data_IF_949131534818
#
_entry.id   IF_949131534818
#
_cell.length_a   1.000
_cell.length_b   1.000
_cell.length_c   1.000
_cell.angle_alpha   90.00
_cell.angle_beta   90.00
_cell.angle_gamma   90.00
#
_symmetry.space_group_name_H-M   'P 1'
#
loop_
_entity.id
_entity.type
_entity.pdbx_description
1 polymer ?
#
# COMPACT_ATOMS: atom_id res chain seq x y z
N UNK A 1 14.67 -24.61 -5.00
CA UNK A 1 14.21 -24.72 -3.51
C UNK A 1 15.02 -24.09 -2.15
N UNK A 2 16.06 -24.76 -2.13
CA UNK A 2 16.93 -24.15 -1.07
C UNK A 2 17.36 -22.40 -1.24
N UNK A 3 17.28 -22.30 -2.58
CA UNK A 3 17.87 -20.75 -2.34
C UNK A 3 16.67 -19.79 -1.88
N UNK A 4 15.22 -20.00 -2.33
CA UNK A 4 14.33 -19.83 -2.05
C UNK A 4 13.56 -19.24 -0.77
N UNK A 5 14.31 -20.83 0.04
CA UNK A 5 14.02 -20.48 1.95
C UNK A 5 15.24 -19.83 2.17
N UNK A 6 16.26 -19.97 1.80
CA UNK A 6 17.19 -19.08 2.18
C UNK A 6 17.16 -17.59 2.37
N UNK A 7 16.13 -17.34 1.19
CA UNK A 7 15.99 -15.34 0.97
C UNK A 7 14.86 -15.33 1.83
N UNK A 8 13.71 -16.10 1.91
CA UNK A 8 12.91 -15.96 2.88
C UNK A 8 13.43 -15.84 4.40
N UNK A 9 14.35 -16.70 4.77
CA UNK A 9 14.94 -16.64 5.77
C UNK A 9 16.29 -15.54 6.53
N UNK A 10 16.66 -15.23 5.29
CA UNK A 10 17.59 -13.94 5.39
C UNK A 10 16.61 -12.84 5.11
N UNK A 11 15.89 -12.96 4.40
CA UNK A 11 14.52 -11.57 4.99
C UNK A 11 13.82 -11.35 5.75
N UNK A 12 13.45 -12.59 6.10
CA UNK A 12 12.87 -12.10 7.74
C UNK A 12 13.51 -11.86 9.54
N UNK A 13 14.79 -11.87 8.88
CA UNK A 13 15.76 -12.25 9.91
C UNK A 13 16.46 -10.83 10.17
N UNK A 14 16.32 -9.93 9.05
CA UNK A 14 16.67 -8.28 8.90
C UNK A 14 15.35 -7.60 9.76
N UNK A 15 15.34 -7.17 11.12
CA UNK A 15 13.94 -6.58 11.24
C UNK A 15 14.52 -4.57 10.93
N UNK A 16 13.33 -3.95 10.30
CA UNK A 16 13.89 -2.93 10.12
C UNK A 16 14.00 -1.62 11.60
N UNK A 17 14.06 -0.98 11.35
CA UNK A 17 14.59 -0.04 12.60
C UNK A 17 13.22 0.41 12.99
N UNK A 18 12.74 0.27 14.40
CA UNK A 18 11.55 0.90 15.01
C UNK A 18 11.22 2.35 14.73
N UNK A 19 12.20 2.80 14.83
CA UNK A 19 12.15 4.41 14.32
C UNK A 19 11.75 4.93 13.12
N UNK A 20 12.06 4.05 12.12
CA UNK A 20 11.57 4.15 10.87
C UNK A 20 9.99 3.33 10.52
N UNK A 21 9.82 2.36 11.43
CA UNK A 21 8.80 2.19 11.65
C UNK A 21 7.56 3.02 12.15
N UNK A 22 8.13 3.47 13.27
CA UNK A 22 7.46 4.87 13.75
C UNK A 22 7.05 6.43 12.73
N UNK A 23 8.06 6.37 12.15
CA UNK A 23 7.78 7.33 11.14
C UNK A 23 6.94 7.45 10.14
N UNK A 24 7.23 6.10 9.45
CA UNK A 24 6.44 5.75 8.59
C UNK A 24 4.68 5.36 9.05
N UNK A 25 4.53 5.22 10.15
CA UNK A 25 3.31 4.58 10.78
C UNK A 25 2.53 6.11 11.32
N UNK A 26 3.16 6.51 11.97
CA UNK A 26 2.61 8.33 12.24
C UNK A 26 2.31 8.96 10.99
N UNK A 27 2.92 9.00 10.28
CA UNK A 27 2.67 9.89 8.45
C UNK A 27 1.46 8.98 8.30
N UNK A 28 1.10 7.78 8.03
CA UNK A 28 0.45 7.20 7.76
C UNK A 28 -1.13 7.55 8.51
N UNK A 29 -1.01 7.45 9.73
CA UNK A 29 -2.23 7.98 10.62
C UNK A 29 -2.18 9.51 10.76
N UNK A 30 -1.69 10.19 10.38
CA UNK A 30 -1.72 11.24 10.18
C UNK A 30 -2.51 12.08 9.05
N UNK A 31 -1.93 11.19 7.76
CA UNK A 31 -2.50 10.87 6.15
C UNK A 31 -4.27 10.47 6.65
N UNK A 32 -4.67 9.51 7.13
CA UNK A 32 -5.61 8.97 7.70
C UNK A 32 -6.58 10.14 8.08
N UNK A 33 -5.93 10.35 9.24
CA UNK A 33 -7.14 11.21 9.92
C UNK A 33 -7.38 13.43 9.34
N UNK A 34 -6.42 13.08 8.18
CA UNK A 34 -7.06 14.23 7.25
C UNK A 34 -7.74 14.27 6.41
N UNK A 35 -8.38 12.69 5.96
CA UNK A 35 -8.86 12.55 4.55
C UNK A 35 -10.50 12.77 5.22
N UNK A 36 -10.54 13.88 3.85
CA UNK A 36 -12.14 14.14 3.34
C UNK A 36 -11.83 14.52 1.33
N UNK A 37 -13.25 13.63 1.33
CA UNK A 37 -13.55 12.94 0.12
C UNK A 37 -13.61 14.72 -0.68
N UNK A 38 -13.61 15.32 0.27
CA UNK A 38 -14.29 16.82 -0.42
C UNK A 38 -13.22 17.43 -0.91
N UNK A 39 -11.59 17.54 0.24
CA UNK A 39 -10.52 18.28 -0.07
C UNK A 39 -9.68 17.18 -0.82
N UNK A 40 -9.33 16.12 -0.57
CA UNK A 40 -8.42 15.18 -0.95
C UNK A 40 -9.25 14.15 -2.01
N UNK A 41 -7.61 13.80 -2.53
CA UNK A 41 -8.53 13.50 -4.30
C UNK A 41 -8.17 12.12 -3.38
N UNK A 42 -7.68 11.21 -3.18
CA UNK A 42 -7.79 9.86 -2.67
C UNK A 42 -7.10 9.55 -1.29
N UNK A 43 -7.24 8.55 -1.10
CA UNK A 43 -6.88 7.86 0.72
C UNK A 43 -5.49 7.06 0.24
N UNK A 44 -4.52 7.48 -0.74
CA UNK A 44 -3.48 6.78 -1.03
C UNK A 44 -2.36 7.61 -0.99
N UNK A 45 -1.00 7.81 -1.11
CA UNK A 45 0.21 7.83 -0.59
C UNK A 45 1.33 6.84 -1.80
N UNK A 46 2.53 7.41 -1.57
CA UNK A 46 3.58 6.27 -2.87
C UNK A 46 4.81 6.09 -1.34
N UNK A 47 5.10 5.28 -1.75
CA UNK A 47 6.48 5.23 -0.67
C UNK A 47 7.48 4.76 -1.11
N UNK A 48 8.34 6.27 -1.61
CA UNK A 48 9.52 6.38 -2.45
C UNK A 48 10.74 6.22 -1.84
N UNK A 49 11.50 4.64 -2.64
CA UNK A 49 13.07 4.33 -1.72
C UNK A 49 13.47 3.68 -2.65
N UNK A 50 14.66 4.05 -3.76
CA UNK A 50 15.55 3.25 -4.23
C UNK A 50 15.20 1.28 -4.52
N UNK A 51 15.66 0.85 -5.51
CA UNK A 51 15.12 -0.79 -5.05
C UNK A 51 16.55 -1.42 -4.72
N UNK A 52 15.63 -2.61 -4.24
CA UNK A 52 16.68 -3.19 -3.11
C UNK A 52 16.70 -2.80 -1.87
N UNK A 53 16.34 -1.63 -1.09
CA UNK A 53 16.55 -0.92 0.27
C UNK A 53 15.48 -1.16 1.05
N UNK A 54 14.87 -2.36 0.87
CA UNK A 54 13.40 -3.14 1.93
C UNK A 54 12.18 -2.24 2.01
N UNK A 55 11.76 -1.71 0.79
CA UNK A 55 10.27 -1.20 1.21
C UNK A 55 9.27 -1.94 1.44
N UNK A 56 9.18 -3.56 0.67
CA UNK A 56 8.33 -4.21 0.56
C UNK A 56 8.44 -4.64 2.29
N UNK A 57 9.83 -5.03 2.66
CA UNK A 57 10.20 -5.77 4.37
C UNK A 57 9.42 -4.65 5.01
N UNK A 58 9.60 -3.14 4.92
CA UNK A 58 9.23 -1.89 5.94
C UNK A 58 7.57 -2.38 6.21
N UNK A 59 6.82 -2.75 4.78
CA UNK A 59 5.46 -2.70 4.43
C UNK A 59 5.13 -3.99 5.41
N UNK A 60 6.13 -5.12 5.17
CA UNK A 60 5.23 -6.45 6.06
C UNK A 60 5.71 -6.26 7.42
N UNK A 61 6.61 -5.26 7.62
CA UNK A 61 6.71 -5.19 9.66
C UNK A 61 6.01 -4.22 10.02
N UNK A 62 4.62 -3.28 9.36
CA UNK A 62 3.91 -2.57 9.65
C UNK A 62 2.98 -3.10 11.09
N UNK A 63 2.58 -4.44 10.89
CA UNK A 63 2.11 -5.01 11.77
C UNK A 63 2.26 -4.79 13.12
N UNK A 64 3.70 -4.52 13.46
CA UNK A 64 4.32 -4.37 14.53
C UNK A 64 3.76 -2.65 15.44
N UNK A 65 3.24 -2.06 14.53
CA UNK A 65 2.68 -0.52 14.56
C UNK A 65 1.40 -0.71 15.14
N UNK A 66 0.31 -1.53 15.03
CA UNK A 66 -1.03 -2.48 14.61
C UNK A 66 -1.86 -2.15 13.80
N UNK A 67 -0.88 -2.42 11.95
CA UNK A 67 -1.61 -2.36 11.02
C UNK A 67 -1.96 -3.72 10.81
N UNK A 68 -3.04 -3.73 10.53
CA UNK A 68 -3.42 -5.10 9.33
C UNK A 68 -3.22 -4.69 7.79
N UNK A 69 -2.05 -5.16 7.64
CA UNK A 69 -1.34 -5.12 6.33
C UNK A 69 -2.07 -6.04 5.06
N UNK A 70 -2.54 -5.20 4.05
CA UNK A 70 -3.30 -6.34 3.00
C UNK A 70 -1.99 -6.23 1.83
N UNK A 71 -1.22 -7.28 1.15
CA UNK A 71 -0.21 -7.10 0.48
C UNK A 71 -0.58 -7.65 -0.73
N UNK A 72 -0.67 -6.72 -1.88
CA UNK A 72 -0.56 -7.06 -3.12
C UNK A 72 0.39 -6.69 -3.83
N UNK A 73 1.46 -8.01 -4.92
CA UNK A 73 2.68 -7.67 -5.65
C UNK A 73 1.69 -7.82 -6.72
N UNK A 74 1.90 -6.83 -7.33
CA UNK A 74 1.74 -6.74 -9.09
C UNK A 74 2.88 -7.02 -9.91
N UNK A 75 4.02 -8.00 -8.91
CA UNK A 75 4.94 -8.55 -9.77
C UNK A 75 4.54 -9.32 -11.48
N UNK A 76 5.39 -9.17 -12.65
CA UNK A 76 5.35 -9.73 -13.71
C UNK A 76 5.45 -11.44 -13.44
N UNK A 77 4.14 -12.60 -13.83
CA UNK A 77 4.69 -13.71 -13.26
C UNK A 77 6.19 -14.31 -13.85
N UNK A 78 6.56 -13.60 -15.07
CA UNK A 78 8.07 -13.93 -15.49
C UNK A 78 9.03 -13.91 -14.63
N UNK A 79 9.16 -13.02 -13.35
CA UNK A 79 9.81 -12.42 -12.61
C UNK A 79 9.41 -13.47 -11.12
N UNK A 80 10.91 -13.46 -10.74
CA UNK A 80 11.03 -14.29 -9.79
C UNK A 80 11.78 -13.98 -8.13
N UNK A 81 11.33 -12.63 -7.65
CA UNK A 81 11.41 -11.71 -6.71
C UNK A 81 10.98 -12.12 -5.74
N UNK A 82 11.31 -11.38 -5.13
CA UNK A 82 10.28 -11.76 -3.11
C UNK A 82 10.16 -10.60 -1.85
N UNK A 83 8.87 -9.94 -1.93
CA UNK A 83 7.76 -10.54 -1.90
C UNK A 83 7.48 -11.31 -3.28
N UNK A 84 6.74 -12.27 -3.33
CA UNK A 84 6.54 -12.76 -4.91
C UNK A 84 4.80 -12.51 -5.22
N UNK A 85 4.38 -12.50 -6.42
CA UNK A 85 3.37 -11.84 -7.53
C UNK A 85 2.27 -12.61 -6.30
N UNK A 86 1.24 -11.88 -6.05
CA UNK A 86 0.05 -12.04 -5.15
C UNK A 86 -0.83 -13.10 -6.25
N UNK A 87 -1.01 -13.46 -7.28
CA UNK A 87 -1.82 -14.86 -7.74
C UNK A 87 -3.01 -13.92 -8.41
N UNK A 88 -4.01 -14.21 -8.48
CA UNK A 88 -5.25 -13.80 -8.73
C UNK A 88 -5.13 -12.42 -8.10
N UNK A 89 -5.25 -11.63 -7.16
CA UNK A 89 -5.41 -10.55 -7.12
C UNK A 89 -4.41 -9.56 -7.60
N UNK A 90 -3.17 -10.13 -8.02
CA UNK A 90 -2.58 -9.07 -8.80
C UNK A 90 -3.36 -9.16 -10.29
N UNK A 91 -4.07 -10.54 -10.61
CA UNK A 91 -4.79 -10.51 -11.79
C UNK A 91 -6.18 -9.33 -11.78
N UNK A 92 -6.12 -9.63 -10.88
CA UNK A 92 -7.84 -8.00 -10.78
C UNK A 92 -7.16 -6.77 -11.02
N UNK A 93 -5.59 -6.67 -10.07
CA UNK A 93 -5.37 -5.56 -10.41
C UNK A 93 -4.57 -4.70 -12.10
N UNK A 94 -4.23 -5.85 -12.80
CA UNK A 94 -3.86 -6.19 -14.34
C UNK A 94 -4.57 -6.31 -14.83
N UNK A 95 -5.97 -7.03 -14.81
CA UNK A 95 -6.59 -7.02 -15.83
C UNK A 95 -7.44 -6.13 -17.23
N UNK A 96 -7.33 -6.36 -18.14
CA UNK A 96 -8.07 -5.00 -19.33
C UNK A 96 -9.45 -4.82 -19.28
N UNK A 97 -10.21 -5.31 -18.51
CA UNK A 97 -11.19 -4.94 -18.40
C UNK A 97 -12.26 -4.55 -17.04
N UNK A 98 -11.18 -4.28 -16.07
CA UNK A 98 -11.84 -3.51 -14.83
C UNK A 98 -12.01 -2.06 -14.51
N UNK A 99 -12.86 -1.74 -14.09
CA UNK A 99 -13.69 -0.28 -13.81
C UNK A 99 -13.52 0.02 -12.34
N UNK A 100 -13.68 1.42 -11.78
CA UNK A 100 -13.51 1.77 -10.45
C UNK A 100 -14.34 0.95 -9.83
N UNK A 101 -15.55 0.66 -10.01
CA UNK A 101 -16.22 0.11 -9.36
C UNK A 101 -15.74 -1.90 -9.02
N UNK A 102 -15.01 -2.34 -10.07
CA UNK A 102 -14.35 -3.74 -9.50
C UNK A 102 -13.32 -3.23 -8.53
N UNK A 103 -12.29 -1.81 -8.84
CA UNK A 103 -11.04 -2.06 -7.26
C UNK A 103 -11.84 -1.86 -6.06
N UNK A 104 -13.20 -0.98 -6.78
CA UNK A 104 -14.19 -1.29 -4.70
C UNK A 104 -14.56 -2.51 -4.22
N UNK A 105 -15.23 -2.96 -5.51
CA UNK A 105 -15.60 -4.28 -4.79
C UNK A 105 -14.05 -5.17 -4.02
N UNK A 106 -12.80 -5.47 -4.79
CA UNK A 106 -12.05 -6.11 -4.22
C UNK A 106 -11.51 -5.21 -2.59
N UNK A 107 -11.81 -4.03 -2.50
CA UNK A 107 -11.68 -3.50 -1.28
C UNK A 107 -12.46 -3.67 -0.28
N UNK A 108 -13.42 -3.37 -0.64
CA UNK A 108 -14.92 -4.33 0.07
C UNK A 108 -14.62 -5.19 0.53
N UNK A 109 -14.14 -6.12 -0.14
CA UNK A 109 -13.75 -7.86 0.24
C UNK A 109 -12.60 -7.79 0.77
N UNK A 110 -12.09 -7.45 0.80
CA UNK A 110 -10.84 -6.86 1.78
C UNK A 110 -10.92 -7.05 2.69
N UNK A 111 -11.63 -6.18 3.30
CA UNK A 111 -12.27 -5.09 4.60
C UNK A 111 -13.33 -6.47 5.23
N UNK A 112 -14.07 -7.11 4.40
CA UNK A 112 -15.15 -8.24 4.56
C UNK A 112 -14.55 -9.21 5.21
N UNK A 113 -13.67 -9.72 4.39
CA UNK A 113 -12.74 -11.10 5.26
C UNK A 113 -12.04 -10.46 6.12
N UNK A 114 -11.23 -9.52 6.84
CA UNK A 114 -10.83 -8.63 8.02
C UNK A 114 -11.47 -8.89 8.95
N UNK A 115 -13.21 -9.01 8.87
CA UNK A 115 -13.88 -8.58 9.78
C UNK A 115 -14.88 -9.46 10.05
N UNK A 116 -14.58 -11.33 9.27
CA UNK A 116 -14.95 -12.08 9.85
C UNK A 116 -13.72 -12.96 10.37
N UNK A 117 -12.72 -12.34 10.56
CA UNK A 117 -11.67 -12.86 11.60
C UNK A 117 -11.17 -11.54 12.77
N UNK A 118 -12.40 -11.33 13.53
CA UNK A 118 -12.38 -10.76 14.73
C UNK A 118 -11.23 -10.54 15.69
N UNK A 119 -10.68 -11.45 16.41
CA UNK A 119 -10.34 -11.81 17.12
C UNK A 119 -8.38 -12.28 16.66
N UNK A 120 -8.41 -12.42 15.28
CA UNK A 120 -6.89 -12.64 14.80
C UNK A 120 -5.97 -11.45 15.09
N UNK A 121 -5.14 -11.33 15.82
CA UNK A 121 -3.98 -10.51 15.91
C UNK A 121 -3.61 -10.13 14.36
N UNK A 122 -2.94 -8.41 14.03
CA UNK A 122 -2.27 -8.27 13.05
C UNK A 122 -0.68 -8.40 12.60
N UNK A 123 -0.16 -9.26 13.75
CA UNK A 123 0.90 -10.68 13.11
C UNK A 123 0.51 -11.61 12.84
N UNK A 124 -0.40 -12.82 13.11
CA UNK A 124 -1.70 -13.79 12.41
C UNK A 124 -1.62 -13.42 11.55
N UNK A 125 -2.55 -12.33 11.01
CA UNK A 125 -3.17 -12.21 9.56
C UNK A 125 -1.92 -11.52 8.92
N UNK A 126 -1.00 -11.35 9.08
CA UNK A 126 0.20 -10.82 8.35
C UNK A 126 0.82 -12.47 7.96
N UNK A 127 1.28 -13.22 9.09
CA UNK A 127 1.48 -14.45 8.56
C UNK A 127 1.36 -15.72 8.24
N UNK A 128 -0.65 -15.69 7.53
CA UNK A 128 -1.13 -16.18 6.72
C UNK A 128 -1.32 -15.86 5.65
N UNK A 129 -1.14 -14.63 5.49
CA UNK A 129 -1.08 -13.92 3.89
C UNK A 129 0.37 -14.62 3.43
N UNK A 130 1.48 -14.40 4.54
CA UNK A 130 2.65 -15.20 3.63
C UNK A 130 2.91 -16.62 3.54
N UNK A 131 1.90 -17.37 4.32
CA UNK A 131 2.66 -19.50 4.39
C UNK A 131 1.58 -19.86 3.41
N UNK A 132 0.71 -19.42 3.30
CA UNK A 132 -0.53 -20.26 1.96
C UNK A 132 -1.82 -19.90 1.58
N UNK A 133 -0.96 -18.45 0.89
CA UNK A 133 -1.81 -17.42 0.03
C UNK A 133 -3.71 -17.67 0.62
N UNK A 134 -3.68 -18.20 2.21
CA UNK A 134 -5.48 -18.15 2.01
C UNK A 134 -5.87 -17.33 2.14
N UNK A 135 -5.23 -16.00 2.78
CA UNK A 135 -6.09 -15.10 2.98
C UNK A 135 -6.43 -14.50 1.92
N UNK A 136 -5.95 -14.72 0.83
CA UNK A 136 -5.96 -14.49 -0.79
C UNK A 136 -6.93 -15.09 -0.90
N UNK A 137 -7.54 -16.37 -1.23
CA UNK A 137 -8.47 -17.16 -1.46
C UNK A 137 -9.74 -16.86 -1.26
N UNK A 138 -9.26 -16.83 0.38
CA UNK A 138 -10.65 -15.94 1.15
C UNK A 138 -11.00 -14.48 0.44
N UNK A 139 -10.69 -13.48 0.52
CA UNK A 139 -10.72 -12.62 -0.40
C UNK A 139 -11.26 -12.80 -2.26
N UNK A 140 -10.66 -13.78 -3.04
CA UNK A 140 -11.25 -14.05 -4.04
C UNK A 140 -12.66 -14.12 -3.69
N UNK A 141 -12.53 -15.36 -2.62
CA UNK A 141 -14.20 -16.29 -2.59
C UNK A 141 -15.73 -15.21 -2.49
N UNK A 142 -14.93 -13.99 -1.23
CA UNK A 142 -15.66 -13.12 -1.07
C UNK A 142 -16.13 -11.90 -1.90
N UNK A 143 -14.65 -11.78 -3.08
CA UNK A 143 -15.27 -10.97 -4.13
C UNK A 143 -16.32 -11.40 -5.39
N UNK A 144 -16.15 -12.78 -5.44
CA UNK A 144 -16.65 -13.57 -6.33
C UNK A 144 -18.53 -12.86 -6.26
N UNK A 145 -18.65 -12.90 -4.78
CA UNK A 145 -19.71 -12.63 -4.42
C UNK A 145 -20.01 -11.14 -4.42
N UNK A 146 -19.12 -10.61 -3.88
CA UNK A 146 -19.52 -8.81 -3.46
C UNK A 146 -19.38 -7.95 -4.69
N UNK A 147 -18.54 -8.60 -6.02
CA UNK A 147 -18.61 -7.66 -7.40
C UNK A 147 -19.78 -8.32 -7.86
N UNK A 148 -20.73 -9.20 -7.58
CA UNK A 148 -22.12 -8.86 -7.87
C UNK A 148 -23.22 -7.63 -7.63
N UNK A 149 -22.61 -7.32 -6.13
CA UNK A 149 -23.50 -6.21 -6.04
C UNK A 149 -22.59 -4.81 -6.32
N UNK A 150 -21.64 -4.93 -5.90
CA UNK A 150 -20.60 -3.37 -6.03
C UNK A 150 -20.51 -2.86 -7.20
N UNK A 151 -20.17 -4.04 -8.47
CA UNK A 151 -19.88 -3.55 -9.51
C UNK A 151 -21.12 -3.08 -10.25
N UNK A 152 -21.31 -2.09 -11.12
CA UNK A 152 -22.74 -1.41 -12.14
C UNK A 152 -21.69 -1.21 -13.30
N UNK A 153 -22.68 -0.97 -14.40
CA UNK A 153 -22.53 -0.09 -15.40
C UNK A 153 -22.56 0.94 -15.62
N UNK A 154 -22.81 2.08 -13.93
CA UNK A 154 -23.11 3.08 -13.89
C UNK A 154 -21.73 3.60 -14.41
N UNK A 155 -21.51 4.82 -14.85
CA UNK A 155 -20.25 5.90 -14.57
C UNK A 155 -19.67 6.39 -13.39
N UNK A 156 -18.39 6.04 -12.90
CA UNK A 156 -17.73 5.94 -11.48
C UNK A 156 -18.61 6.84 -10.62
N UNK A 157 -18.74 8.15 -11.19
CA UNK A 157 -19.17 9.63 -10.44
C UNK A 157 -21.23 9.09 -10.13
N UNK A 158 -21.40 8.60 -11.03
CA UNK A 158 -22.89 8.44 -10.61
C UNK A 158 -23.27 7.05 -9.56
N UNK A 159 -22.12 6.52 -9.48
CA UNK A 159 -21.62 5.21 -8.28
C UNK A 159 -21.40 5.57 -7.15
N UNK A 160 -20.47 6.38 -7.01
CA UNK A 160 -19.96 6.76 -5.94
C UNK A 160 -20.72 7.30 -4.50
N UNK A 161 -21.52 7.48 -4.57
CA UNK A 161 -22.52 7.13 -3.08
C UNK A 161 -22.90 6.09 -3.02
N UNK A 162 -22.95 4.88 -3.87
CA UNK A 162 -23.23 3.37 -3.51
C UNK A 162 -22.38 2.73 -3.03
N UNK A 163 -21.64 3.20 -3.46
CA UNK A 163 -19.52 2.97 -3.40
C UNK A 163 -19.40 2.92 -2.02
N UNK A 164 -19.70 4.04 -1.48
CA UNK A 164 -19.64 5.09 -0.24
C UNK A 164 -20.27 3.81 0.63
N UNK A 165 -21.43 3.97 0.64
CA UNK A 165 -22.08 3.21 1.77
C UNK A 165 -22.02 1.80 1.69
N UNK A 166 -21.05 0.93 0.67
CA UNK A 166 -20.47 -0.33 0.72
C UNK A 166 -19.74 -0.50 1.41
N UNK A 167 -18.23 0.85 0.91
CA UNK A 167 -17.21 0.88 2.62
C UNK A 167 -17.11 1.45 3.07
N UNK A 168 -18.46 2.24 4.03
CA UNK A 168 -18.72 2.52 5.19
C UNK A 168 -19.40 1.37 6.34
N UNK A 169 -20.38 0.03 5.37
CA UNK A 169 -20.69 -1.14 5.98
C UNK A 169 -19.04 -1.47 6.66
N UNK A 170 -18.03 -2.08 5.93
CA UNK A 170 -17.08 -2.54 6.30
C UNK A 170 -16.30 -2.03 7.54
N UNK A 171 -16.20 -0.53 7.18
CA UNK A 171 -15.18 0.26 7.55
C UNK A 171 -15.22 0.69 9.49
N UNK A 172 -17.04 0.75 9.94
CA UNK A 172 -17.71 0.58 11.14
C UNK A 172 -17.27 -0.39 11.76
N UNK A 173 -17.63 -1.34 10.95
CA UNK A 173 -17.07 -2.80 12.36
C UNK A 173 -15.82 -2.55 12.35
N UNK A 174 -15.00 -1.84 11.31
CA UNK A 174 -13.55 -2.14 11.96
C UNK A 174 -13.28 -1.19 12.65
N UNK A 175 -13.67 0.00 13.02
CA UNK A 175 -13.70 1.15 13.52
C UNK A 175 -14.18 0.58 15.04
N UNK A 176 -14.99 -0.08 15.27
CA UNK A 176 -15.86 -0.25 16.58
C UNK A 176 -14.32 -1.51 17.03
N UNK A 177 -13.58 -2.50 16.33
CA UNK A 177 -12.72 -2.62 17.03
C UNK A 177 -11.17 -2.25 17.02
N UNK A 178 -11.04 -0.86 16.88
CA UNK A 178 -10.16 -0.28 16.39
C UNK A 178 -9.01 -0.76 15.42
N UNK A 179 -9.16 -1.36 14.26
CA UNK A 179 -8.95 -1.90 13.52
C UNK A 179 -8.03 -1.11 12.37
N UNK A 180 -6.79 -0.62 12.29
CA UNK A 180 -6.38 0.41 11.48
C UNK A 180 -5.68 -0.72 9.80
N UNK A 181 -6.29 -0.84 8.80
CA UNK A 181 -5.79 -1.47 7.55
C UNK A 181 -5.13 -0.37 6.71
N UNK A 182 -3.95 -1.31 6.01
CA UNK A 182 -2.92 -0.85 5.28
C UNK A 182 -3.22 -1.60 3.94
N UNK A 183 -3.67 -1.28 2.96
CA UNK A 183 -3.50 -1.68 1.75
C UNK A 183 -2.13 -1.18 0.77
N UNK A 184 -1.40 -2.49 0.55
CA UNK A 184 0.11 -2.11 -0.06
C UNK A 184 -0.23 -2.65 -1.55
N UNK A 185 -0.32 -1.64 -2.26
CA UNK A 185 0.06 -2.21 -3.92
C UNK A 185 1.47 -2.44 -4.24
N UNK A 186 2.59 -3.29 -4.13
CA UNK A 186 3.49 -3.66 -4.31
C UNK A 186 3.76 -3.42 -6.23
N UNK A 187 4.79 -3.21 -6.96
CA UNK A 187 5.16 -3.22 -8.23
C UNK A 187 4.07 -2.40 -8.99
N UNK A 188 3.41 -1.10 -8.07
CA UNK A 188 2.05 -0.18 -8.87
C UNK A 188 2.79 -0.07 -10.41
N UNK A 189 3.91 0.22 -10.83
CA UNK A 189 4.67 0.53 -12.02
C UNK A 189 3.66 -0.09 -13.14
N UNK A 190 3.51 -1.73 -12.86
CA UNK A 190 2.90 -2.64 -13.50
C UNK A 190 1.24 -2.59 -13.72
N UNK A 191 0.71 -1.41 -13.19
CA UNK A 191 -0.89 -1.43 -13.39
C UNK A 191 -1.17 -0.66 -14.63
N UNK A 192 -0.06 0.31 -15.57
CA UNK A 192 -0.27 1.40 -16.32
C UNK A 192 -1.82 2.33 -16.12
N UNK A 193 -2.92 2.04 -17.19
CA UNK A 193 -3.98 2.99 -16.65
C UNK A 193 -4.69 2.37 -15.58
N UNK A 194 -4.59 1.32 -15.48
CA UNK A 194 -5.61 1.04 -14.00
C UNK A 194 -5.07 1.45 -12.64
N UNK A 195 -3.88 2.36 -12.83
CA UNK A 195 -3.45 3.01 -11.79
C UNK A 195 -4.52 3.62 -11.18
N UNK A 196 -4.76 4.90 -12.24
CA UNK A 196 -5.83 5.91 -11.95
C UNK A 196 -7.33 5.39 -11.69
N UNK A 197 -8.10 4.79 -12.39
CA UNK A 197 -8.85 3.61 -12.05
C UNK A 197 -9.12 3.09 -10.15
N UNK A 198 -7.80 2.41 -10.34
CA UNK A 198 -7.65 2.10 -8.76
C UNK A 198 -7.44 3.40 -7.57
N UNK A 199 -6.39 4.56 -8.07
CA UNK A 199 -7.01 5.67 -7.10
C UNK A 199 -7.73 6.06 -6.95
N UNK A 200 -8.86 6.72 -8.19
CA UNK A 200 -10.32 6.66 -8.15
C UNK A 200 -10.92 5.87 -7.31
N UNK A 201 -10.97 4.71 -7.65
CA UNK A 201 -11.90 3.77 -6.21
C UNK A 201 -11.95 3.95 -5.39
N UNK A 202 -10.44 4.18 -4.70
CA UNK A 202 -10.24 4.62 -3.10
C UNK A 202 -10.98 5.85 -2.39
N UNK A 203 -11.46 6.43 -3.29
CA UNK A 203 -12.33 7.76 -3.24
C UNK A 203 -13.34 7.76 -2.34
N UNK A 204 -13.75 6.62 -3.03
CA UNK A 204 -15.26 5.48 -2.10
C UNK A 204 -14.99 5.23 -0.41
N UNK A 205 -13.60 5.85 0.00
CA UNK A 205 -13.59 5.51 1.17
C UNK A 205 -14.25 6.35 2.14
N UNK A 206 -15.20 6.18 3.12
CA UNK A 206 -15.40 7.06 4.01
C UNK A 206 -14.51 7.72 5.10
N UNK A 207 -14.88 8.82 5.52
CA UNK A 207 -14.10 9.59 6.75
C UNK A 207 -14.04 8.77 7.94
N UNK A 208 -12.50 8.72 8.06
CA UNK A 208 -11.93 8.14 9.39
C UNK A 208 -10.42 7.22 9.13
N UNK A 209 -10.03 6.90 10.10
CA UNK A 209 -8.42 6.19 10.29
C UNK A 209 -8.57 4.50 10.05
N UNK A 210 -9.32 4.74 10.16
CA UNK A 210 -9.46 2.49 9.87
C UNK A 210 -9.06 1.90 8.53
N UNK A 211 -8.27 2.76 7.74
CA UNK A 211 -7.77 2.46 6.26
C UNK A 211 -7.11 3.25 5.68
N UNK A 212 -6.24 2.82 5.11
CA UNK A 212 -5.29 3.56 4.38
C UNK A 212 -4.21 2.99 3.43
N UNK A 213 -4.15 3.27 1.80
CA UNK A 213 -3.45 2.70 1.04
C UNK A 213 -2.44 3.35 0.41
N UNK A 214 -1.44 2.45 0.23
CA UNK A 214 -0.18 2.72 -0.07
C UNK A 214 0.44 2.04 -1.40
N UNK A 215 1.20 2.72 -2.47
CA UNK A 215 1.88 2.23 -3.61
C UNK A 215 3.67 2.11 -3.47
N UNK A 216 4.01 1.30 -3.77
CA UNK A 216 5.78 0.93 -3.66
C UNK A 216 5.74 0.73 -5.07
N UNK A 217 6.66 1.61 -6.16
CA UNK A 217 6.76 1.38 -6.84
C UNK A 217 8.51 2.55 -7.51
N UNK A 218 9.26 2.56 -8.28
CA UNK A 218 10.61 3.13 -8.56
C UNK A 218 9.95 3.55 -9.39
N UNK A 219 9.10 3.79 -10.17
CA UNK A 219 8.81 4.26 -11.38
C UNK A 219 8.60 5.79 -11.35
N UNK A 220 8.63 6.73 -12.12
CA UNK A 220 8.66 8.30 -12.22
C UNK A 220 6.96 8.33 -12.08
N UNK A 221 5.87 7.41 -12.79
CA UNK A 221 4.51 7.72 -12.88
C UNK A 221 3.59 7.50 -11.50
N UNK A 222 4.37 6.44 -10.39
CA UNK A 222 3.83 6.02 -9.18
C UNK A 222 4.82 7.10 -8.25
N UNK A 223 5.72 8.01 -8.28
CA UNK A 223 6.09 9.52 -7.87
C UNK A 223 5.99 10.76 -7.91
N UNK A 224 5.14 10.54 -9.26
CA UNK A 224 4.41 11.76 -9.82
C UNK A 224 2.52 11.48 -10.13
N UNK A 225 2.44 11.21 -8.25
CA UNK A 225 1.36 11.51 -7.56
C UNK A 225 0.51 12.53 -7.87
N UNK A 226 1.48 13.90 -8.63
CA UNK A 226 0.52 14.99 -9.04
C UNK A 226 0.79 14.41 -10.77
N UNK A 227 -0.13 14.10 -11.00
CA UNK A 227 -0.49 13.91 -12.53
C UNK A 227 -0.68 15.50 -12.79
N UNK A 228 0.14 16.02 -13.67
CA UNK A 228 -0.05 17.17 -13.93
C UNK A 228 -1.61 17.34 -14.62
N UNK A 229 -2.69 18.68 -14.34
CA UNK A 229 -3.90 18.78 -14.43
C UNK A 229 -4.14 18.40 -15.41
N UNK A 230 -3.50 18.63 -16.56
CA UNK A 230 -3.78 18.42 -17.85
C UNK A 230 -3.58 16.77 -18.48
N UNK A 231 -3.34 16.14 -17.37
CA UNK A 231 -3.06 14.70 -18.10
C UNK A 231 -4.05 13.69 -17.24
N UNK A 232 -4.75 14.66 -15.94
CA UNK A 232 -6.08 13.28 -15.91
C UNK A 232 -7.24 14.24 -16.38
N UNK A 233 -7.91 13.44 -17.30
CA UNK A 233 -8.91 14.01 -18.25
C UNK A 233 -10.39 13.46 -16.78
N UNK A 234 -10.10 13.48 -16.04
CA UNK A 234 -11.23 13.19 -14.87
C UNK A 234 -11.16 14.46 -14.37
N UNK A 235 -10.49 15.74 -14.12
CA UNK A 235 -10.68 17.11 -14.08
C UNK A 235 -11.18 17.74 -15.02
N UNK A 236 -11.53 17.03 -16.07
CA UNK A 236 -12.62 17.58 -16.63
C UNK A 236 -13.91 17.69 -16.47
N UNK A 237 -14.04 16.22 -15.51
CA UNK A 237 -15.57 16.62 -14.83
C UNK A 237 -15.99 17.14 -13.08
N UNK A 238 -14.82 17.84 -13.17
CA UNK A 238 -15.03 19.09 -11.57
C UNK A 238 -13.98 20.12 -12.34
N UNK A 239 -14.24 20.98 -13.07
CA UNK A 239 -13.74 22.16 -13.15
C UNK A 239 -13.68 22.94 -12.50
N UNK A 240 -13.88 23.21 -10.75
CA UNK A 240 -13.67 23.71 -9.82
C UNK A 240 -13.35 23.40 -8.10
N UNK A 241 -12.74 22.72 -8.38
CA UNK A 241 -11.78 22.13 -6.99
C UNK A 241 -11.10 21.67 -7.47
N UNK A 242 -9.68 22.86 -6.65
CA UNK A 242 -8.59 21.83 -6.45
C UNK A 242 -8.50 20.55 -5.21
N UNK A 243 -8.41 19.60 -5.73
CA UNK A 243 -8.05 18.18 -4.44
C UNK A 243 -6.43 18.26 -4.21
N UNK A 244 -6.30 18.40 -3.16
CA UNK A 244 -5.09 18.07 -2.21
C UNK A 244 -4.40 16.55 -2.44
N UNK A 245 -2.91 16.36 -2.46
CA UNK A 245 -3.07 14.96 -2.78
C UNK A 245 -2.03 14.28 -1.52
N UNK A 246 -2.00 13.25 -0.92
CA UNK A 246 -0.89 13.04 0.22
C UNK A 246 0.41 13.09 -0.90
N UNK A 247 1.13 13.67 0.43
CA UNK A 247 2.07 14.15 -0.56
C UNK A 247 2.93 12.41 -0.01
N UNK A 248 4.28 11.79 -1.40
CA UNK A 248 5.13 10.74 -1.48
C UNK A 248 5.62 10.79 0.56
N UNK A 249 5.82 9.55 1.03
CA UNK A 249 7.00 9.27 1.69
C UNK A 249 8.43 8.61 1.74
N UNK A 250 9.32 9.86 1.44
CA UNK A 250 10.51 9.79 1.00
C UNK A 250 11.82 9.08 2.13
N UNK A 251 11.48 7.86 1.48
CA UNK A 251 12.97 7.19 2.40
C UNK A 251 14.34 7.36 2.02
N UNK A 252 14.42 8.20 1.51
CA UNK A 252 16.14 8.29 0.84
C UNK A 252 16.61 8.59 2.10
N UNK A 253 17.27 7.35 2.24
CA UNK A 253 18.19 7.05 3.21
C UNK A 253 19.45 8.33 3.39
N UNK A 254 19.57 8.94 4.43
CA UNK A 254 20.86 9.92 4.79
C UNK A 254 21.97 9.21 4.03
N UNK A 255 22.31 9.56 2.78
CA UNK A 255 23.97 9.20 2.24
C UNK A 255 24.83 9.77 3.22
N UNK A 256 25.09 8.83 4.47
CA UNK A 256 26.40 8.78 5.30
C UNK A 256 27.12 8.37 4.10
N UNK A 257 28.07 9.14 2.99
CA UNK A 257 29.15 9.60 3.63
C UNK A 257 30.12 8.38 4.81
N UNK A 258 30.86 7.68 4.34
CA UNK A 258 31.67 6.60 5.05
C UNK A 258 31.16 6.20 6.11
N UNK A 259 30.62 4.79 6.60
CA UNK A 259 31.10 4.56 8.41
C UNK A 259 30.73 3.08 7.29
N UNK A 260 31.18 1.97 7.59
CA UNK A 260 32.32 1.14 8.04
C UNK A 260 33.67 0.57 7.87
N UNK A 261 34.65 1.93 7.74
CA UNK A 261 36.10 1.43 7.66
C UNK A 261 36.22 0.25 8.57
N UNK A 262 36.57 -1.39 8.33
CA UNK A 262 36.11 -2.05 9.65
C UNK A 262 37.32 -1.66 10.50
N UNK A 263 36.98 -2.34 11.46
CA UNK A 263 38.14 -2.31 12.81
C UNK A 263 39.37 -2.81 11.97
N UNK A 264 40.72 -2.16 12.31
CA UNK A 264 41.68 -2.88 12.45
C UNK A 264 42.64 -2.01 10.93
N UNK A 265 43.59 -0.45 11.53
CA UNK A 265 44.98 -0.55 11.85
C UNK A 265 45.30 0.31 12.61
N UNK A 266 46.13 0.48 13.66
CA UNK A 266 46.90 1.23 14.37
C UNK A 266 47.42 2.00 13.84
N UNK A 267 47.74 3.33 14.02
CA UNK A 267 48.79 4.45 13.60
C UNK A 267 48.60 4.83 13.01
N UNK A 268 48.68 6.95 11.98
CA UNK A 268 49.67 7.13 12.20
C UNK A 268 48.99 8.79 12.84
N UNK A 269 49.40 9.20 13.32
CA UNK A 269 49.95 10.78 14.37
C UNK A 269 49.34 11.94 13.72
N UNK A 270 48.64 12.81 14.08
CA UNK A 270 48.39 13.94 14.10
C UNK A 270 49.50 15.02 13.82
N UNK A 271 49.51 16.07 12.95
CA UNK A 271 49.87 17.00 12.84
C UNK A 271 49.08 19.02 12.94
N UNK A 272 48.88 19.05 14.06
CA UNK A 272 48.41 20.22 14.04
C UNK A 272 49.48 20.63 15.47
N UNK A 273 50.11 20.82 15.81
CA UNK A 273 51.12 22.17 16.31
C UNK A 273 52.58 23.06 15.67
N UNK A 274 52.13 24.40 16.28
CA UNK A 274 53.46 25.18 15.42
C UNK A 274 52.83 26.01 14.44
N UNK A 275 52.42 26.96 15.20
CA UNK A 275 53.14 29.00 14.74
C UNK A 275 52.66 29.23 13.03
#
# INVERSE_FOLDING_TARGET
>A
MQDMEAAKRAWRSNIVSEKVLNLVADQLKDFASQWDGHQWYALLTALVQSSGWGKSRLIFQMWRMGFYVVYISCMKESQSGFPRRTGELADIMQGPKYTESTFVALVVSILAVLNQHPGMACEEWMAAQEKDDAIQHEILAVFQTKSIEVITDKPYFAAEEDHKKFCQVEIDKLKQRGARVLLCVDEAGELGDNFLKFRRSLRSMPRGDSFFGIVLGTDRKVADLAAAQEDDLSACARLATHFNVFHPIYLIGKSDIFAQVGAGSSDITNPCNAI
#
